data_IF_044321247380
#
_entry.id   IF_044321247380
#
_cell.length_a   1.000
_cell.length_b   1.000
_cell.length_c   1.000
_cell.angle_alpha   90.00
_cell.angle_beta   90.00
_cell.angle_gamma   90.00
#
_symmetry.space_group_name_H-M   'P 1'
#
loop_
_entity.id
_entity.type
_entity.pdbx_description
1 polymer ?
#
# COMPACT_ATOMS: atom_id res chain seq x y z
N UNK A 1 -11.06 18.09 1.88
CA UNK A 1 -10.44 17.53 0.95
C UNK A 1 -9.30 18.67 1.30
N UNK A 2 -8.11 17.75 1.36
CA UNK A 2 -6.62 18.51 1.54
C UNK A 2 -5.99 18.07 0.42
N UNK A 3 -5.45 19.25 -0.39
CA UNK A 3 -4.56 18.72 -1.78
C UNK A 3 -3.13 19.24 -1.46
N UNK A 4 -2.37 18.30 -1.69
CA UNK A 4 -0.75 18.85 -1.96
C UNK A 4 -0.86 19.20 -3.38
N UNK A 5 -0.04 20.15 -2.91
CA UNK A 5 1.01 20.70 -4.65
C UNK A 5 1.99 21.51 -4.46
N UNK A 6 2.39 21.73 -5.48
CA UNK A 6 3.31 23.06 -5.60
C UNK A 6 5.01 22.06 -5.39
N UNK A 7 6.18 22.84 -5.49
CA UNK A 7 7.63 23.15 -5.68
C UNK A 7 7.98 22.00 -4.28
N UNK A 8 7.70 22.42 -3.51
CA UNK A 8 7.86 21.90 -2.32
C UNK A 8 7.58 20.14 -2.54
N UNK A 9 6.56 19.51 -2.80
CA UNK A 9 6.71 18.11 -2.78
C UNK A 9 6.67 17.63 -4.63
N UNK A 10 7.65 17.95 -4.80
CA UNK A 10 8.18 17.69 -6.37
C UNK A 10 9.56 16.71 -6.63
N UNK A 11 10.12 16.73 -4.99
CA UNK A 11 11.49 15.90 -5.01
C UNK A 11 11.23 14.28 -4.12
N UNK A 12 11.32 13.58 -4.43
CA UNK A 12 10.91 12.35 -4.59
C UNK A 12 11.95 11.76 -3.57
N UNK A 13 13.65 12.05 -3.76
CA UNK A 13 15.18 11.98 -2.71
C UNK A 13 14.79 13.11 -1.99
N UNK A 14 13.86 13.69 -1.50
CA UNK A 14 13.67 14.42 -0.14
C UNK A 14 12.33 14.12 0.57
N UNK A 15 11.50 14.12 0.36
CA UNK A 15 10.54 13.50 0.29
C UNK A 15 9.90 14.26 2.19
N UNK A 16 8.96 14.79 2.07
CA UNK A 16 7.97 15.67 3.03
C UNK A 16 6.90 15.32 3.35
N UNK A 17 6.23 15.73 4.33
CA UNK A 17 5.05 15.34 4.73
C UNK A 17 4.04 16.64 4.48
N UNK A 18 2.89 16.02 3.71
CA UNK A 18 1.67 17.53 3.87
C UNK A 18 1.00 17.92 4.98
N UNK A 19 0.61 16.37 5.45
CA UNK A 19 0.42 16.45 6.76
C UNK A 19 1.06 15.76 8.27
N UNK A 20 1.40 16.88 8.92
CA UNK A 20 2.04 16.49 10.28
C UNK A 20 1.73 16.19 11.48
N UNK A 21 0.94 15.07 11.75
CA UNK A 21 0.32 15.20 12.73
C UNK A 21 0.76 14.91 14.40
N UNK A 22 1.41 15.58 15.06
CA UNK A 22 2.44 16.21 16.22
C UNK A 22 3.50 15.96 15.68
N UNK A 23 4.36 16.17 16.87
CA UNK A 23 5.66 16.08 17.02
C UNK A 23 6.03 14.26 17.23
N UNK A 24 7.40 13.55 16.48
CA UNK A 24 7.39 12.71 17.46
C UNK A 24 7.86 12.64 19.28
N UNK A 25 7.14 11.58 19.78
CA UNK A 25 6.97 11.80 21.48
C UNK A 25 5.84 12.36 21.32
N UNK A 26 5.13 13.27 20.89
CA UNK A 26 3.59 13.76 20.64
C UNK A 26 3.01 12.55 21.72
N UNK A 27 1.89 12.74 22.70
CA UNK A 27 1.23 12.51 23.51
C UNK A 27 -0.39 13.16 23.90
N UNK A 28 -1.17 12.73 23.50
CA UNK A 28 -2.82 13.45 23.26
C UNK A 28 -3.58 13.36 22.66
N UNK A 29 -4.61 13.92 22.28
CA UNK A 29 -6.27 13.70 21.44
C UNK A 29 -5.79 14.48 20.03
N UNK A 30 -6.04 13.58 19.43
CA UNK A 30 -6.33 13.74 17.83
C UNK A 30 -7.47 13.26 17.34
N UNK A 31 -8.26 13.62 16.83
CA UNK A 31 -9.38 13.21 15.91
C UNK A 31 -9.36 13.56 14.33
N UNK A 32 -9.48 12.83 13.57
CA UNK A 32 -9.78 13.22 11.74
C UNK A 32 -10.96 12.42 11.52
N UNK A 33 -11.57 13.16 10.98
CA UNK A 33 -12.97 12.82 10.34
C UNK A 33 -13.70 13.38 9.20
N UNK A 34 -14.34 12.58 8.37
CA UNK A 34 -14.76 12.82 6.81
C UNK A 34 -13.74 13.93 6.20
N UNK A 35 -12.64 13.08 5.81
CA UNK A 35 -11.67 13.92 5.69
C UNK A 35 -10.87 13.10 4.24
N UNK A 36 -10.94 13.83 3.07
CA UNK A 36 -10.56 13.42 1.59
C UNK A 36 -8.66 14.07 1.72
N UNK A 37 -7.84 13.21 1.63
CA UNK A 37 -6.41 13.50 1.72
C UNK A 37 -6.01 12.92 0.24
N UNK A 38 -5.17 14.40 -0.28
CA UNK A 38 -4.70 14.14 -1.60
C UNK A 38 -3.80 14.56 -2.19
N UNK A 39 -3.78 14.57 -3.57
CA UNK A 39 -2.39 15.21 -4.26
C UNK A 39 -3.37 16.23 -5.78
N UNK A 40 -2.57 17.41 -5.87
CA UNK A 40 -3.02 17.76 -7.31
C UNK A 40 -1.62 17.82 -7.92
N UNK A 41 -1.86 16.70 -8.69
CA UNK A 41 -0.49 16.47 -9.11
C UNK A 41 0.51 17.15 -10.08
N UNK A 42 1.92 16.89 -10.30
CA UNK A 42 2.61 15.98 -10.18
C UNK A 42 3.36 16.31 -8.64
N UNK A 43 2.96 15.20 -7.12
CA UNK A 43 3.43 15.30 -6.21
C UNK A 43 4.59 14.08 -5.55
N UNK A 44 5.95 14.11 -6.34
CA UNK A 44 6.10 12.57 -6.09
C UNK A 44 7.32 12.76 -4.80
N UNK A 45 7.24 13.48 -4.21
CA UNK A 45 8.24 13.90 -2.86
C UNK A 45 6.97 14.26 -1.66
N UNK A 46 5.79 14.29 -1.93
CA UNK A 46 4.51 13.71 -0.74
C UNK A 46 4.75 13.10 -0.16
N UNK A 47 4.69 12.72 1.41
CA UNK A 47 3.93 11.63 1.82
C UNK A 47 2.67 12.57 2.29
N UNK A 48 1.66 11.83 2.02
CA UNK A 48 0.59 12.51 2.97
C UNK A 48 0.17 12.82 3.62
N UNK A 49 0.19 12.13 4.81
CA UNK A 49 0.13 12.20 6.03
C UNK A 49 1.55 11.05 6.91
N UNK A 50 1.92 12.06 7.52
CA UNK A 50 2.93 11.83 8.70
C UNK A 50 2.32 11.55 10.19
N UNK A 51 2.15 10.71 10.59
CA UNK A 51 1.21 10.56 11.93
C UNK A 51 2.35 10.02 12.78
N UNK A 52 2.73 11.09 13.86
CA UNK A 52 3.61 10.96 14.72
C UNK A 52 3.24 10.78 16.59
N UNK A 53 2.17 11.37 16.34
CA UNK A 53 0.63 11.62 17.98
C UNK A 53 0.94 10.28 18.41
N UNK A 54 1.15 9.93 19.65
CA UNK A 54 0.75 9.04 20.38
C UNK A 54 -0.70 9.04 21.59
N UNK A 55 -1.35 8.18 21.81
CA UNK A 55 -2.64 8.38 22.61
C UNK A 55 -2.62 8.57 24.25
N UNK A 56 -3.14 10.22 24.33
CA UNK A 56 -2.91 9.89 25.98
C UNK A 56 -4.00 8.92 27.03
N UNK A 57 -5.24 8.58 25.82
CA UNK A 57 -6.20 6.93 26.40
C UNK A 57 -6.89 6.40 25.17
N UNK A 58 -6.73 5.26 25.44
CA UNK A 58 -6.72 4.42 24.12
C UNK A 58 -8.21 5.05 23.44
N UNK A 59 -7.62 4.95 21.97
CA UNK A 59 -8.22 5.43 21.01
C UNK A 59 -8.47 6.82 20.89
N UNK A 60 -7.83 7.56 21.90
CA UNK A 60 -7.67 8.93 21.44
C UNK A 60 -6.92 9.80 20.41
N UNK A 61 -6.48 9.04 19.92
CA UNK A 61 -5.48 9.73 18.24
C UNK A 61 -6.41 8.63 17.27
N UNK A 62 -6.64 9.08 16.33
CA UNK A 62 -7.49 8.27 15.22
C UNK A 62 -8.17 9.07 14.12
N UNK A 63 -8.48 8.31 13.18
CA UNK A 63 -8.83 8.98 11.76
C UNK A 63 -10.36 7.84 12.02
N UNK A 64 -11.68 8.30 11.33
CA UNK A 64 -12.72 7.84 10.90
C UNK A 64 -12.94 8.39 9.66
N UNK A 65 -13.62 7.61 8.96
CA UNK A 65 -13.79 8.04 7.38
C UNK A 65 -12.92 9.19 6.91
N UNK A 66 -11.55 8.82 6.85
CA UNK A 66 -10.57 9.42 6.34
C UNK A 66 -10.37 8.95 5.19
N UNK A 67 -10.08 9.67 4.18
CA UNK A 67 -9.48 8.68 2.92
C UNK A 67 -8.80 9.12 1.89
N UNK A 68 -7.33 8.48 1.71
CA UNK A 68 -6.56 8.96 0.73
C UNK A 68 -6.85 8.83 -0.71
N UNK A 69 -6.92 9.58 -1.39
CA UNK A 69 -7.60 9.66 -3.19
C UNK A 69 -6.47 10.08 -3.64
N UNK A 70 -5.46 9.18 -4.63
CA UNK A 70 -4.58 9.94 -5.47
C UNK A 70 -4.72 9.88 -7.14
N UNK A 71 -5.55 10.97 -7.84
CA UNK A 71 -5.39 11.12 -9.01
C UNK A 71 -7.04 10.86 -9.57
N UNK A 72 -7.45 10.51 -11.02
CA UNK A 72 -8.66 9.88 -11.58
C UNK A 72 -10.21 10.95 -11.04
N UNK A 73 -9.67 12.26 -10.50
CA UNK A 73 -11.24 12.88 -10.28
C UNK A 73 -10.49 14.17 -10.63
N UNK A 74 -11.79 15.08 -10.76
CA UNK A 74 -11.22 16.50 -11.01
C UNK A 74 -10.86 17.08 -10.57
N UNK A 75 -10.15 18.27 -10.85
CA UNK A 75 -8.86 18.80 -9.69
C UNK A 75 -7.24 18.26 -9.26
N UNK A 76 -7.30 17.08 -9.77
CA UNK A 76 -6.40 16.44 -9.53
C UNK A 76 -5.09 16.78 -10.56
N UNK A 77 -5.54 17.09 -11.53
CA UNK A 77 -4.77 17.28 -12.84
C UNK A 77 -4.14 15.74 -13.49
N UNK A 78 -4.42 14.51 -12.47
CA UNK A 78 -4.05 12.73 -12.89
C UNK A 78 -5.21 12.18 -13.51
N UNK A 79 -5.67 12.81 -14.72
CA UNK A 79 -6.98 12.33 -15.00
C UNK A 79 -7.13 11.37 -16.37
N UNK A 80 -7.79 10.79 -17.10
CA UNK A 80 -7.53 10.19 -18.15
C UNK A 80 -7.32 10.66 -19.56
N UNK A 81 -7.24 12.09 -19.47
CA UNK A 81 -7.24 12.96 -20.60
C UNK A 81 -5.82 13.07 -20.24
N UNK A 82 -4.51 12.34 -19.41
CA UNK A 82 -3.61 12.96 -19.36
C UNK A 82 -2.60 11.41 -18.98
N UNK A 83 -3.52 10.55 -18.30
CA UNK A 83 -2.74 9.50 -17.61
C UNK A 83 -3.22 8.06 -18.28
N UNK A 84 -4.09 8.38 -19.12
CA UNK A 84 -4.66 7.12 -19.93
C UNK A 84 -3.62 5.80 -20.12
N UNK A 85 -3.93 5.11 -19.66
CA UNK A 85 -3.24 3.53 -19.44
C UNK A 85 -2.47 3.31 -21.08
N UNK A 86 -1.23 2.18 -21.19
CA UNK A 86 -0.51 2.60 -22.76
C UNK A 86 -0.07 0.81 -22.17
N UNK A 87 -0.86 0.03 -22.55
CA UNK A 87 -0.64 -1.68 -22.43
C UNK A 87 -0.05 -1.72 -23.70
N UNK A 88 -0.15 -0.89 -24.85
CA UNK A 88 -0.01 -1.89 -26.38
C UNK A 88 1.74 -1.44 -26.55
N UNK A 89 2.17 -0.25 -25.44
CA UNK A 89 3.79 -0.62 -25.51
C UNK A 89 4.38 -0.20 -24.44
N UNK A 90 5.89 -0.59 -24.75
CA UNK A 90 6.39 -0.34 -23.15
C UNK A 90 6.68 1.31 -22.53
N UNK A 91 5.79 1.28 -21.12
CA UNK A 91 5.49 2.53 -21.14
C UNK A 91 6.76 2.83 -20.22
N UNK A 92 7.15 4.43 -20.02
CA UNK A 92 7.65 5.06 -20.06
C UNK A 92 7.01 5.85 -18.91
N UNK A 93 7.01 5.83 -17.70
CA UNK A 93 5.90 6.50 -16.64
C UNK A 93 6.33 8.25 -17.39
N UNK A 94 5.20 9.14 -17.37
CA UNK A 94 5.16 9.97 -17.78
C UNK A 94 5.23 10.99 -16.37
N UNK A 95 6.40 11.80 -15.98
CA UNK A 95 6.18 12.53 -15.04
C UNK A 95 5.12 13.40 -13.89
N UNK A 96 4.06 13.47 -15.14
CA UNK A 96 2.67 14.44 -15.06
C UNK A 96 1.98 13.15 -14.34
N UNK A 97 2.11 12.08 -14.78
CA UNK A 97 0.87 11.48 -13.79
C UNK A 97 2.07 10.43 -12.36
N UNK A 98 2.78 11.13 -11.98
CA UNK A 98 2.78 10.84 -10.17
C UNK A 98 2.11 10.99 -9.47
N UNK A 99 1.91 10.05 -8.27
CA UNK A 99 1.18 10.66 -7.65
C UNK A 99 2.02 11.34 -6.24
N UNK A 100 2.22 10.52 -5.01
CA UNK A 100 2.87 10.85 -3.57
C UNK A 100 3.73 10.31 -3.57
N UNK A 101 4.94 10.53 -2.88
CA UNK A 101 5.63 9.35 -2.42
C UNK A 101 5.42 8.66 -1.46
N UNK A 102 4.51 8.87 -0.50
CA UNK A 102 4.16 7.73 0.40
C UNK A 102 2.15 8.08 0.56
N UNK A 103 1.67 7.71 1.14
CA UNK A 103 0.23 7.71 1.42
C UNK A 103 -0.07 7.74 2.91
N UNK A 104 0.51 7.03 3.76
CA UNK A 104 0.31 7.39 5.46
C UNK A 104 1.44 6.65 5.89
N UNK A 105 2.58 7.10 6.79
CA UNK A 105 3.69 6.93 7.71
C UNK A 105 3.49 7.18 9.24
N UNK A 106 3.36 5.76 9.78
CA UNK A 106 3.02 5.90 10.96
C UNK A 106 4.41 5.68 11.85
N UNK A 107 4.68 6.81 12.69
CA UNK A 107 6.03 6.89 13.12
C UNK A 107 6.60 6.19 14.31
N UNK A 108 7.52 5.52 14.72
CA UNK A 108 7.87 4.53 15.80
C UNK A 108 7.03 5.06 16.89
N UNK A 109 7.07 6.18 17.36
CA UNK A 109 6.59 6.79 18.81
C UNK A 109 4.75 6.44 19.13
N UNK A 110 4.77 6.69 17.78
CA UNK A 110 3.40 7.24 17.61
C UNK A 110 2.12 5.87 17.80
N UNK A 111 0.86 6.57 18.44
CA UNK A 111 -0.18 4.88 17.58
C UNK A 111 -1.47 5.74 17.50
N UNK A 112 -2.13 4.90 16.66
CA UNK A 112 -3.16 5.25 15.53
C UNK A 112 -4.69 3.86 15.82
N UNK A 113 -5.81 4.79 15.94
CA UNK A 113 -7.23 3.90 15.72
C UNK A 113 -7.78 4.52 14.23
N UNK A 114 -7.79 3.69 13.64
CA UNK A 114 -8.24 3.94 12.06
C UNK A 114 -9.14 3.21 11.71
N UNK A 115 -10.27 3.67 11.58
CA UNK A 115 -11.46 2.96 10.79
C UNK A 115 -11.98 3.57 9.63
N UNK A 116 -12.55 2.56 8.73
CA UNK A 116 -13.25 3.13 7.58
C UNK A 116 -11.94 4.22 6.39
N UNK A 117 -10.80 3.96 6.88
CA UNK A 117 -9.66 4.84 6.18
C UNK A 117 -9.49 3.95 4.94
N UNK A 118 -9.72 4.77 2.98
CA UNK A 118 -9.31 3.84 2.37
C UNK A 118 -8.29 4.87 1.69
N UNK A 119 -7.04 4.04 1.36
CA UNK A 119 -5.73 4.54 0.94
C UNK A 119 -5.43 4.16 -0.43
N UNK A 120 -6.58 5.16 -1.44
CA UNK A 120 -6.20 4.14 -2.77
C UNK A 120 -5.63 5.18 -3.63
N UNK A 121 -4.82 4.52 -4.39
CA UNK A 121 -3.90 5.14 -5.84
C UNK A 121 -5.23 4.64 -7.12
N UNK A 122 -5.19 6.06 -7.66
CA UNK A 122 -6.89 6.13 -8.89
C UNK A 122 -5.92 4.97 -10.28
N UNK A 123 -6.80 3.44 -10.29
CA UNK A 123 -6.79 2.40 -11.56
C UNK A 123 -7.92 3.15 -12.74
N UNK A 124 -8.74 3.74 -11.96
CA UNK A 124 -9.82 4.56 -13.38
C UNK A 124 -10.18 5.52 -13.07
N UNK A 125 -10.82 6.64 -14.11
CA UNK A 125 -11.42 7.92 -14.33
C UNK A 125 -12.92 7.84 -13.54
N UNK A 126 -12.73 8.98 -12.58
CA UNK A 126 -14.42 8.86 -11.48
C UNK A 126 -15.22 9.67 -12.45
N UNK A 127 -14.52 11.09 -13.09
CA UNK A 127 -15.56 12.49 -13.26
C UNK A 127 -15.45 12.13 -14.57
N UNK A 128 -14.51 11.88 -16.02
CA UNK A 128 -14.78 12.21 -16.82
C UNK A 128 -15.47 10.89 -17.82
N UNK A 129 -16.09 11.50 -18.86
CA UNK A 129 -16.84 10.43 -19.36
C UNK A 129 -16.55 8.80 -19.53
N UNK A 130 -15.38 9.09 -20.01
CA UNK A 130 -14.90 7.83 -20.62
C UNK A 130 -14.75 6.35 -19.47
N UNK A 131 -14.51 7.27 -18.15
CA UNK A 131 -14.40 6.42 -16.97
C UNK A 131 -12.82 5.59 -17.56
N UNK A 132 -12.47 5.83 -18.09
CA UNK A 132 -11.21 5.53 -18.61
C UNK A 132 -10.35 4.72 -17.81
N UNK A 133 -9.56 3.46 -17.73
CA UNK A 133 -8.64 2.99 -16.54
C UNK A 133 -7.15 3.84 -17.13
N UNK A 134 -6.17 4.07 -15.90
CA UNK A 134 -5.36 5.73 -15.39
C UNK A 134 -3.75 4.38 -15.17
N UNK A 135 -3.11 4.70 -15.41
CA UNK A 135 -1.44 4.85 -14.85
C UNK A 135 -1.13 6.05 -13.87
N UNK A 136 -1.40 6.11 -12.57
CA UNK A 136 -0.97 6.44 -11.40
C UNK A 136 0.31 6.46 -11.02
N UNK A 137 1.35 6.77 -10.67
CA UNK A 137 2.34 6.02 -10.31
C UNK A 137 2.88 6.66 -8.32
N UNK A 138 1.84 6.09 -7.84
CA UNK A 138 2.68 6.47 -6.28
C UNK A 138 3.87 5.23 -5.48
N UNK A 139 4.53 5.97 -4.81
CA UNK A 139 5.60 5.07 -4.65
C UNK A 139 4.87 4.20 -3.35
N UNK A 140 4.14 4.18 -1.94
CA UNK A 140 4.29 3.32 -1.05
C UNK A 140 2.90 3.82 -0.58
N UNK A 141 1.91 2.78 -0.02
CA UNK A 141 0.64 2.99 0.47
C UNK A 141 0.99 3.46 2.01
N UNK A 142 1.13 2.77 3.33
CA UNK A 142 0.74 2.77 4.57
C UNK A 142 2.03 1.88 4.66
N UNK A 143 3.38 2.55 5.89
CA UNK A 143 4.37 2.39 6.61
C UNK A 143 3.93 2.25 7.74
N UNK A 144 3.85 1.51 8.78
CA UNK A 144 3.83 1.18 9.89
C UNK A 144 5.08 0.53 10.77
N UNK A 145 5.61 1.38 11.77
CA UNK A 145 7.14 1.69 12.19
C UNK A 145 6.95 1.43 13.46
N UNK A 146 5.52 1.46 14.05
CA UNK A 146 5.03 1.73 15.64
C UNK A 146 5.52 0.92 16.29
N UNK A 147 6.07 1.70 17.83
CA UNK A 147 5.83 0.74 19.05
C UNK A 147 4.79 0.80 19.50
N UNK A 148 3.71 1.68 19.97
CA UNK A 148 2.65 2.03 20.10
C UNK A 148 1.40 0.95 19.71
N UNK A 149 0.23 0.98 20.09
CA UNK A 149 -1.10 0.48 19.38
C UNK A 149 -1.15 0.99 18.25
N UNK A 150 -1.76 0.34 17.31
CA UNK A 150 -2.54 0.20 16.12
C UNK A 150 -3.30 -0.57 15.66
N UNK A 151 -4.81 0.35 15.60
CA UNK A 151 -5.59 -0.81 15.44
C UNK A 151 -5.98 -0.05 14.09
N UNK A 152 -6.37 -1.12 12.75
CA UNK A 152 -6.96 -0.88 11.64
C UNK A 152 -8.33 -1.23 11.43
N UNK A 153 -9.34 -1.31 11.27
CA UNK A 153 -11.19 -1.27 11.36
C UNK A 153 -11.23 -1.00 9.62
N UNK A 154 -11.60 -2.15 8.67
CA UNK A 154 -11.58 -1.91 7.34
C UNK A 154 -10.69 -1.18 6.42
N UNK A 155 -9.30 -1.10 6.83
CA UNK A 155 -8.85 -0.37 5.56
C UNK A 155 -8.43 -0.78 4.74
N UNK A 156 -8.15 -0.34 3.49
CA UNK A 156 -7.79 -0.25 2.29
C UNK A 156 -6.82 0.12 1.72
N UNK A 157 -5.92 -0.43 1.13
CA UNK A 157 -4.48 0.48 0.23
C UNK A 157 -4.34 -0.45 -1.02
N UNK A 158 -3.94 0.13 -1.89
CA UNK A 158 -4.57 -0.46 -3.35
C UNK A 158 -3.28 0.53 -4.03
N UNK A 159 -2.82 -0.32 -5.25
CA UNK A 159 -2.00 0.31 -6.49
C UNK A 159 -1.11 1.28 -6.44
N UNK A 160 -0.49 0.66 -5.18
CA UNK A 160 0.93 1.41 -4.90
C UNK A 160 1.66 0.78 -5.46
N UNK A 161 2.80 1.63 -6.26
CA UNK A 161 4.37 0.65 -6.69
C UNK A 161 5.25 -0.11 -6.01
N UNK A 162 5.51 -0.03 -4.85
CA UNK A 162 6.63 -0.87 -3.83
C UNK A 162 5.60 -1.56 -2.88
N UNK A 163 4.69 -1.36 -2.35
CA UNK A 163 3.84 -1.88 -1.36
C UNK A 163 2.62 -1.21 -0.97
N UNK A 164 1.79 -2.17 -0.67
CA UNK A 164 0.20 -1.32 0.08
C UNK A 164 0.58 -1.36 1.58
N UNK A 165 1.06 -2.27 1.86
CA UNK A 165 0.83 -1.93 3.76
C UNK A 165 2.79 -2.85 3.88
N UNK A 166 3.26 -2.13 4.62
CA UNK A 166 4.88 -2.29 5.04
C UNK A 166 4.60 -2.12 6.68
N UNK A 167 4.60 -3.16 7.25
CA UNK A 167 4.64 -3.16 8.93
C UNK A 167 6.23 -3.41 9.08
N UNK A 168 6.89 -2.73 9.98
CA UNK A 168 8.44 -2.93 10.17
C UNK A 168 8.83 -2.08 11.46
N UNK A 169 9.95 -3.35 11.88
CA UNK A 169 10.33 -2.84 13.63
C UNK A 169 9.04 -2.69 14.35
N UNK A 170 8.11 -2.94 14.51
CA UNK A 170 6.91 -2.25 14.70
C UNK A 170 6.19 -3.66 15.75
N UNK A 171 5.31 -3.15 17.03
CA UNK A 171 4.71 -4.11 17.84
C UNK A 171 3.49 -3.52 17.98
N UNK A 172 2.97 -4.41 18.40
CA UNK A 172 0.97 -4.61 18.31
C UNK A 172 0.24 -3.81 17.73
N UNK A 173 0.09 -4.20 16.29
CA UNK A 173 -0.37 -4.18 15.39
C UNK A 173 -1.63 -4.95 15.00
N UNK A 174 -2.85 -4.36 15.24
CA UNK A 174 -4.06 -5.24 14.52
C UNK A 174 -4.65 -4.27 13.63
N UNK A 175 -5.41 -5.27 12.38
CA UNK A 175 -5.96 -4.98 11.45
C UNK A 175 -6.99 -5.98 11.25
N UNK A 176 -8.47 -5.42 10.86
CA UNK A 176 -9.52 -6.28 10.69
C UNK A 176 -10.67 -5.82 9.90
N UNK A 177 -11.35 -6.17 8.71
CA UNK A 177 -10.29 -6.09 7.56
C UNK A 177 -9.07 -5.88 7.23
N UNK A 178 -8.19 -5.95 6.01
CA UNK A 178 -7.42 -5.24 5.13
C UNK A 178 -8.04 -5.50 3.57
N UNK A 179 -7.26 -5.29 2.93
CA UNK A 179 -7.90 -5.01 1.61
C UNK A 179 -6.35 -4.32 0.55
N UNK A 180 -6.16 -5.00 -0.53
CA UNK A 180 -4.77 -4.15 -1.51
C UNK A 180 -5.17 -5.08 -2.76
N UNK A 181 -4.98 -3.81 -3.75
CA UNK A 181 -4.59 -4.43 -5.04
C UNK A 181 -3.24 -4.11 -5.79
N UNK A 182 -2.61 -4.89 -6.53
CA UNK A 182 -1.58 -4.49 -7.11
C UNK A 182 -1.96 -3.58 -8.32
N UNK A 183 -0.66 -1.83 -8.39
CA UNK A 183 -1.37 -1.37 -9.90
C UNK A 183 -1.28 -2.19 -11.05
N UNK A 184 -2.25 -1.96 -12.03
CA UNK A 184 -2.94 -2.99 -13.15
C UNK A 184 -1.94 -2.83 -14.14
N UNK A 185 -1.05 -1.45 -14.00
CA UNK A 185 -0.03 -1.31 -15.18
C UNK A 185 1.22 -2.59 -14.61
N UNK A 186 0.96 -2.89 -13.87
CA UNK A 186 2.81 -4.24 -13.33
C UNK A 186 2.37 -5.46 -14.21
N UNK A 187 3.29 -5.17 -15.06
CA UNK A 187 4.58 -5.41 -15.18
C UNK A 187 5.15 -4.59 -16.21
N UNK A 188 4.56 -3.45 -16.46
CA UNK A 188 5.02 -2.51 -17.49
C UNK A 188 4.65 -0.95 -16.98
N UNK A 189 5.18 0.09 -16.38
CA UNK A 189 6.62 -0.97 -16.08
C UNK A 189 6.62 -1.94 -14.69
N UNK A 190 7.39 -2.04 -14.07
CA UNK A 190 7.66 -3.02 -12.76
C UNK A 190 7.88 -2.46 -11.67
N UNK A 191 7.65 -2.98 -10.15
CA UNK A 191 7.35 -2.24 -9.04
C UNK A 191 9.05 -1.37 -8.72
N UNK A 192 9.70 -1.32 -9.75
CA UNK A 192 10.94 -0.52 -9.24
C UNK A 192 11.26 0.70 -10.08
N UNK A 193 9.99 1.07 -11.07
CA UNK A 193 9.74 2.06 -11.97
C UNK A 193 8.88 3.06 -11.29
N UNK A 194 8.19 4.20 -11.19
CA UNK A 194 9.12 5.64 -11.26
C UNK A 194 10.27 5.51 -9.87
N UNK A 195 9.96 4.71 -9.06
CA UNK A 195 10.14 4.85 -8.11
C UNK A 195 11.29 3.98 -7.09
N UNK A 196 12.43 4.30 -7.25
CA UNK A 196 13.39 3.53 -6.98
C UNK A 196 13.60 2.73 -5.48
N UNK A 197 14.36 1.78 -4.65
CA UNK A 197 13.98 1.51 -3.51
C UNK A 197 15.17 2.45 -2.77
N UNK A 198 14.10 3.05 -1.44
CA UNK A 198 15.18 3.79 -0.29
C UNK A 198 15.39 3.09 0.51
N UNK A 199 16.75 3.05 1.08
CA UNK A 199 17.11 2.26 2.28
C UNK A 199 16.47 3.30 3.96
N UNK A 200 16.27 4.05 3.60
CA UNK A 200 15.82 5.02 4.96
C UNK A 200 14.32 4.08 5.44
N UNK A 201 13.49 4.06 3.98
CA UNK A 201 11.98 3.36 4.17
C UNK A 201 12.36 1.61 4.19
N UNK A 202 12.76 1.13 4.56
CA UNK A 202 13.33 -0.22 4.06
C UNK A 202 12.68 -0.84 2.89
N UNK A 203 12.78 -0.35 1.39
CA UNK A 203 11.85 -0.67 0.81
C UNK A 203 12.05 -1.89 0.05
N UNK A 204 11.30 -2.51 -0.47
CA UNK A 204 11.80 -3.97 -1.13
C UNK A 204 12.71 -3.54 -3.07
N UNK A 205 13.94 -3.98 -2.56
CA UNK A 205 14.42 -4.05 -3.92
C UNK A 205 14.70 -4.95 -4.61
N UNK A 206 13.56 -5.86 -4.39
CA UNK A 206 13.27 -6.77 -5.39
C UNK A 206 14.95 -7.73 -5.67
N UNK A 207 15.59 -7.31 -5.40
CA UNK A 207 17.19 -7.86 -5.66
C UNK A 207 16.88 -9.96 -5.85
N UNK A 208 16.23 -10.20 -5.39
CA UNK A 208 16.16 -12.10 -5.65
C UNK A 208 14.93 -12.01 -6.83
N UNK A 209 14.61 -11.20 -7.49
CA UNK A 209 13.37 -11.51 -8.34
C UNK A 209 14.21 -11.06 -9.72
N UNK A 210 13.76 -12.62 -10.26
CA UNK A 210 14.20 -12.67 -11.59
C UNK A 210 13.26 -12.80 -12.82
N UNK A 211 11.97 -13.07 -12.07
CA UNK A 211 10.74 -12.79 -13.45
C UNK A 211 10.41 -11.25 -13.20
N UNK A 212 9.63 -11.29 -14.13
CA UNK A 212 8.11 -9.87 -14.15
C UNK A 212 7.57 -9.92 -12.71
N UNK A 213 6.79 -11.19 -12.96
CA UNK A 213 5.96 -11.50 -12.04
C UNK A 213 6.28 -11.50 -10.31
N UNK A 214 7.33 -11.37 -10.42
CA UNK A 214 8.43 -11.44 -8.66
C UNK A 214 8.55 -9.72 -8.48
N UNK A 215 8.35 -9.25 -9.83
CA UNK A 215 8.96 -7.61 -9.54
C UNK A 215 7.22 -7.00 -9.15
N UNK A 216 6.62 -7.01 -8.75
CA UNK A 216 5.20 -6.67 -8.43
C UNK A 216 5.34 -6.15 -6.76
N UNK A 217 4.19 -5.12 -6.71
CA UNK A 217 4.17 -4.66 -5.59
C UNK A 217 3.60 -5.27 -4.13
N UNK A 218 4.33 -5.33 -3.01
CA UNK A 218 3.69 -6.26 -2.11
C UNK A 218 2.20 -5.84 -1.65
N UNK A 219 1.11 -6.82 -1.23
CA UNK A 219 -0.13 -6.12 -0.71
C UNK A 219 0.85 -6.06 0.85
N UNK A 220 1.27 -7.32 1.40
CA UNK A 220 1.77 -7.07 3.20
C UNK A 220 3.21 -7.21 3.00
N UNK A 221 3.57 -6.18 3.70
CA UNK A 221 5.58 -6.86 3.88
C UNK A 221 5.29 -6.77 5.85
N UNK A 222 5.60 -7.88 6.48
CA UNK A 222 5.83 -7.93 7.47
C UNK A 222 7.46 -7.99 8.22
N UNK A 223 8.29 -6.61 8.32
CA UNK A 223 9.39 -7.10 8.84
C UNK A 223 10.41 -6.73 10.21
N UNK A 224 10.69 -7.57 11.21
CA UNK A 224 11.31 -7.54 12.54
C UNK A 224 10.15 -7.06 13.13
N UNK A 225 8.90 -7.39 13.21
CA UNK A 225 7.96 -7.52 13.56
C UNK A 225 7.63 -8.13 14.93
N UNK A 226 6.67 -7.55 16.24
CA UNK A 226 6.22 -8.95 16.95
C UNK A 226 4.79 -8.14 16.79
N UNK A 227 4.15 -9.40 17.80
CA UNK A 227 2.42 -8.67 17.88
C UNK A 227 1.70 -8.25 16.92
N UNK A 228 1.86 -8.68 15.46
CA UNK A 228 1.37 -8.33 14.43
C UNK A 228 -0.24 -9.68 14.13
N UNK A 229 -1.67 -8.59 14.15
CA UNK A 229 -2.60 -9.52 14.52
C UNK A 229 -3.10 -9.14 12.81
N UNK A 230 -3.60 -10.36 12.11
CA UNK A 230 -4.60 -9.65 11.17
C UNK A 230 -5.46 -10.55 10.63
N UNK A 231 -6.86 -10.03 11.11
CA UNK A 231 -8.28 -10.96 11.10
C UNK A 231 -9.00 -10.91 10.20
N UNK A 232 -8.58 -11.21 8.49
CA UNK A 232 -9.21 -11.65 7.69
C UNK A 232 -8.59 -10.71 6.72
N UNK A 233 -8.01 -10.60 5.41
CA UNK A 233 -7.45 -10.15 4.34
C UNK A 233 -7.54 -10.17 3.31
N UNK A 234 -8.08 -9.52 2.20
CA UNK A 234 -8.44 -9.46 0.82
C UNK A 234 -7.10 -9.08 0.11
N UNK A 235 -6.19 -9.86 -0.18
CA UNK A 235 -5.00 -9.28 -1.24
C UNK A 235 -4.91 -9.73 -2.49
N UNK A 236 -5.15 -8.60 -4.02
CA UNK A 236 -5.44 -9.57 -4.76
C UNK A 236 -4.32 -8.92 -5.91
N UNK A 237 -4.11 -9.86 -6.99
CA UNK A 237 -3.28 -9.88 -8.22
C UNK A 237 -4.08 -10.03 -9.34
N UNK A 238 -4.43 -8.80 -9.92
CA UNK A 238 -5.85 -9.09 -11.35
C UNK A 238 -5.15 -9.10 -12.71
N UNK A 239 -3.77 -8.51 -12.96
CA UNK A 239 -3.28 -7.98 -14.01
C UNK A 239 -1.84 -8.16 -14.01
N UNK A 240 -1.49 -8.28 -15.15
CA UNK A 240 -0.16 -8.52 -16.40
C UNK A 240 -0.32 -7.48 -17.09
N UNK A 241 0.17 -6.16 -16.78
CA UNK A 241 0.05 -5.17 -17.88
C UNK A 241 -1.81 -5.20 -18.12
N UNK A 242 -2.71 -4.48 -17.44
CA UNK A 242 -4.48 -4.45 -17.71
C UNK A 242 -4.76 -6.27 -18.54
N UNK A 243 -3.89 -6.71 -18.89
CA UNK A 243 -4.23 -8.32 -19.47
C UNK A 243 -4.42 -9.25 -17.90
N UNK A 244 -5.66 -9.97 -18.19
CA UNK A 244 -5.90 -10.66 -16.81
C UNK A 244 -5.99 -12.59 -17.45
N UNK A 245 -5.25 -12.62 -18.85
CA UNK A 245 -4.98 -14.14 -18.53
C UNK A 245 -4.13 -14.98 -18.24
N UNK A 246 -3.34 -14.24 -16.67
CA UNK A 246 -2.59 -14.45 -15.96
C UNK A 246 -3.93 -15.14 -14.71
N UNK A 247 -5.01 -15.02 -15.04
CA UNK A 247 -5.79 -15.14 -13.67
C UNK A 247 -6.21 -17.08 -13.91
N UNK A 248 -6.00 -17.28 -15.02
CA UNK A 248 -6.75 -18.43 -15.36
C UNK A 248 -5.80 -19.51 -14.99
N UNK A 249 -4.50 -19.17 -14.62
CA UNK A 249 -3.24 -19.77 -14.40
C UNK A 249 -3.03 -19.54 -12.19
N UNK A 250 -3.46 -18.67 -11.66
CA UNK A 250 -3.72 -17.73 -10.83
C UNK A 250 -2.48 -17.38 -10.52
N UNK A 251 -1.83 -17.02 -11.23
CA UNK A 251 -0.15 -16.26 -11.62
C UNK A 251 -0.30 -14.78 -11.82
N UNK A 252 -0.77 -13.72 -11.94
CA UNK A 252 -0.44 -12.68 -11.90
C UNK A 252 0.64 -12.40 -11.48
N UNK A 253 0.92 -12.53 -9.98
CA UNK A 253 2.15 -12.31 -9.45
C UNK A 253 2.54 -13.66 -8.63
N UNK A 254 4.22 -13.54 -8.44
CA UNK A 254 4.64 -14.54 -7.82
C UNK A 254 3.91 -14.59 -5.97
N UNK A 255 4.83 -13.14 -5.68
CA UNK A 255 4.53 -13.13 -4.42
C UNK A 255 3.30 -12.31 -3.39
N UNK A 256 2.64 -12.25 -2.52
CA UNK A 256 1.68 -11.38 -2.15
C UNK A 256 1.95 -10.72 -0.91
N UNK A 257 2.30 -11.65 0.36
CA UNK A 257 2.65 -11.74 2.09
C UNK A 257 4.09 -11.91 1.94
N UNK A 258 4.91 -11.11 2.75
CA UNK A 258 6.20 -11.14 3.19
C UNK A 258 6.05 -11.27 4.47
N UNK A 259 6.48 -12.07 5.47
CA UNK A 259 6.82 -12.32 6.67
C UNK A 259 7.78 -12.66 7.05
N UNK A 260 8.87 -11.52 7.44
CA UNK A 260 10.35 -11.97 7.49
C UNK A 260 10.96 -11.38 8.75
N UNK A 261 11.47 -12.75 9.81
CA UNK A 261 12.14 -12.61 10.98
C UNK A 261 11.17 -11.82 12.31
N UNK A 262 9.35 -12.24 12.00
CA UNK A 262 8.62 -11.30 12.67
C UNK A 262 7.29 -12.70 13.24
N UNK A 263 7.16 -12.03 14.54
CA UNK A 263 6.03 -12.95 15.24
C UNK A 263 4.58 -12.41 14.69
N UNK A 264 3.84 -12.92 13.80
CA UNK A 264 2.39 -12.94 13.24
C UNK A 264 1.32 -14.22 13.29
N UNK A 265 0.41 -13.07 13.32
CA UNK A 265 -0.63 -14.25 13.65
C UNK A 265 -1.82 -13.84 12.55
N UNK A 266 -1.92 -14.56 11.30
CA UNK A 266 -2.78 -13.72 10.23
C UNK A 266 -3.98 -15.37 10.21
N UNK A 267 -4.85 -14.32 10.48
CA UNK A 267 -6.28 -15.59 10.06
C UNK A 267 -7.26 -14.86 9.10
N UNK A 268 -7.64 -16.11 8.35
CA UNK A 268 -9.23 -16.06 7.12
C UNK A 268 -8.59 -14.82 6.13
N UNK A 269 -6.49 -15.44 5.97
CA UNK A 269 -6.20 -14.68 4.75
C UNK A 269 -6.77 -14.95 3.17
N UNK A 270 -6.84 -14.35 2.45
CA UNK A 270 -7.78 -14.47 0.64
C UNK A 270 -6.56 -13.87 0.19
N UNK A 271 -5.95 -14.50 -0.94
CA UNK A 271 -4.93 -14.01 -1.58
C UNK A 271 -5.20 -14.42 -3.25
N UNK A 272 -5.78 -13.24 -4.27
CA UNK A 272 -5.75 -13.62 -5.61
C UNK A 272 -4.58 -13.54 -7.10
N UNK A 273 -4.62 -15.14 -7.55
CA UNK A 273 -3.95 -14.72 -8.19
C UNK A 273 -2.21 -14.62 -8.32
N UNK A 274 -1.62 -14.89 -7.11
CA UNK A 274 -0.35 -15.00 -6.40
C UNK A 274 -0.26 -16.42 -6.85
N UNK A 275 1.22 -16.56 -6.82
CA UNK A 275 1.51 -17.56 -6.84
C UNK A 275 2.21 -18.11 -5.51
N UNK A 276 2.40 -17.71 -5.00
CA UNK A 276 2.83 -17.70 -3.42
C UNK A 276 2.03 -16.45 -2.76
N UNK A 277 1.55 -17.16 -1.59
CA UNK A 277 -0.01 -16.13 -0.50
C UNK A 277 1.10 -15.57 0.19
N UNK A 278 1.95 -16.29 0.80
CA UNK A 278 2.82 -15.81 1.83
C UNK A 278 4.32 -16.37 1.77
N UNK A 279 5.58 -15.86 1.96
CA UNK A 279 6.65 -15.96 1.75
C UNK A 279 7.79 -15.30 3.09
N UNK A 280 8.66 -16.04 2.58
CA UNK A 280 10.07 -15.43 3.91
C UNK A 280 10.66 -15.48 3.47
N UNK A 281 11.77 -14.96 3.35
CA UNK A 281 13.11 -14.62 3.03
C UNK A 281 13.80 -15.33 1.82
N UNK A 282 12.35 -14.49 0.89
CA UNK A 282 12.05 -15.37 -0.93
C UNK A 282 12.11 -16.65 -1.22
N UNK A 283 11.77 -17.20 -0.30
CA UNK A 283 11.38 -18.62 0.18
C UNK A 283 9.15 -18.83 0.46
N UNK A 284 8.97 -19.03 -0.56
CA UNK A 284 7.80 -19.42 -0.61
C UNK A 284 7.14 -20.59 0.14
N UNK A 285 6.30 -19.90 0.98
CA UNK A 285 6.03 -21.11 2.26
C UNK A 285 4.36 -21.70 2.32
N UNK A 286 3.04 -20.64 1.92
CA UNK A 286 2.08 -20.94 1.59
C UNK A 286 2.23 -21.04 0.26
N UNK A 287 1.67 -21.98 -0.69
CA UNK A 287 1.39 -21.62 -2.25
C UNK A 287 -0.11 -21.62 -2.28
N UNK A 288 -0.58 -20.92 -3.37
CA UNK A 288 -2.02 -20.56 -3.74
C UNK A 288 -2.99 -22.05 -4.14
N UNK A 289 -1.86 -22.85 -4.90
CA UNK A 289 -2.34 -23.87 -5.65
C UNK A 289 -2.93 -24.81 -4.22
N UNK A 290 -2.71 -24.93 -2.97
CA UNK A 290 -2.56 -26.06 -1.97
C UNK A 290 -4.07 -25.51 -1.22
N UNK A 291 -4.43 -24.05 -1.37
CA UNK A 291 -5.21 -23.23 -0.84
C UNK A 291 -6.27 -22.96 -2.02
N UNK A 292 -6.96 -23.13 -2.93
CA UNK A 292 -8.26 -22.60 -3.55
C UNK A 292 -9.29 -22.85 -3.33
N UNK A 293 -10.07 -21.43 -3.27
CA UNK A 293 -11.42 -21.46 -2.29
C UNK A 293 -12.17 -21.30 -3.97
N UNK A 294 -13.11 -20.57 -3.83
CA UNK A 294 -14.37 -20.41 -5.10
C UNK A 294 -13.78 -19.38 -6.03
N UNK A 295 -13.18 -18.54 -5.29
CA UNK A 295 -12.47 -17.54 -6.55
C UNK A 295 -10.88 -17.08 -6.09
N UNK A 296 -10.85 -16.97 -4.96
CA UNK A 296 -9.53 -16.25 -4.23
C UNK A 296 -8.96 -17.61 -3.58
N UNK A 297 -7.69 -18.08 -3.53
CA UNK A 297 -6.61 -19.05 -2.24
C UNK A 297 -6.90 -18.40 -0.88
N UNK A 298 -7.29 -19.40 0.19
CA UNK A 298 -7.65 -18.71 1.26
C UNK A 298 -6.91 -19.79 2.59
N UNK A 299 -5.89 -19.10 2.98
CA UNK A 299 -5.79 -19.71 4.69
C UNK A 299 -6.46 -19.29 5.62
N UNK A 300 -7.05 -20.19 6.39
CA UNK A 300 -7.60 -20.48 7.60
C UNK A 300 -6.94 -19.61 8.66
N UNK A 301 -5.52 -20.15 8.73
CA UNK A 301 -4.56 -19.90 9.68
C UNK A 301 -2.85 -19.73 9.84
N UNK A 302 -2.06 -18.41 9.62
CA UNK A 302 -0.86 -18.43 9.59
C UNK A 302 -0.05 -18.06 10.85
N UNK A 303 0.69 -18.82 11.63
CA UNK A 303 1.46 -18.51 12.75
C UNK A 303 2.64 -18.44 12.36
N UNK A 304 3.68 -17.54 12.30
CA UNK A 304 5.09 -17.71 12.71
C UNK A 304 5.65 -16.73 14.18
N UNK A 305 6.63 -17.58 14.78
CA UNK A 305 7.04 -17.04 16.00
C UNK A 305 8.55 -16.28 15.45
N UNK A 306 9.35 -15.91 16.71
CA UNK A 306 10.09 -15.34 16.53
C UNK A 306 11.10 -16.70 16.72
N UNK A 307 12.43 -17.65 15.83
CA UNK A 307 13.38 -17.93 16.47
C UNK A 307 14.16 -17.79 16.90
#
# INVERSE_FOLDING_TARGET
MLMATGKAFSDMKNPIPMLQVGQPGDKGTVEMSDIIVTTKGPAPGCILVEWNVAEQTQGSVGMWDVHFRVGGFAGTELQSNTCAKTPNSKTTPDPKCFGAFMLLHITKTASAYLENTWLWVSDHELDLSDHGQINIYNGRGALIESSGAVWMYGTASEHNTLYNYQIQNAKNVYMALIQTETPYYQSNPDALVPFAPDSKYNDPTFGDCTTAACKKAWGLRILNSTDVFLFGGGLYSFFENYAQDCLRTESCQLNMIEVLCSQTYLYGVSTKASTNMITSGGKGLVPQKENRSNFCSTVALFHQGTL
#
